data_IF_344286841980
#
_entry.id   IF_344286841980
#
_cell.length_a   1.000
_cell.length_b   1.000
_cell.length_c   1.000
_cell.angle_alpha   90.00
_cell.angle_beta   90.00
_cell.angle_gamma   90.00
#
_symmetry.space_group_name_H-M   'P 1'
#
loop_
_entity.id
_entity.type
_entity.pdbx_description
1 polymer ?
#
# COMPACT_ATOMS: atom_id res chain seq x y z
N UNK A 1 16.91 14.97 -24.83
CA UNK A 1 17.50 14.66 -23.52
C UNK A 1 18.13 13.25 -23.72
N UNK A 2 19.62 12.53 -23.69
CA UNK A 2 19.85 11.32 -23.68
C UNK A 2 19.31 10.31 -22.47
N UNK A 3 19.24 9.26 -22.37
CA UNK A 3 19.09 8.37 -21.47
C UNK A 3 20.05 8.03 -20.08
N UNK A 4 19.25 8.34 -18.97
CA UNK A 4 19.99 8.15 -17.58
C UNK A 4 20.70 6.70 -18.17
N UNK A 5 22.39 6.65 -17.46
CA UNK A 5 22.74 5.38 -17.79
C UNK A 5 22.43 3.77 -16.88
N UNK A 6 21.89 3.98 -15.61
CA UNK A 6 20.98 3.34 -14.91
C UNK A 6 20.17 2.98 -15.78
N UNK A 7 19.16 3.46 -16.12
CA UNK A 7 17.91 2.60 -16.86
C UNK A 7 18.42 2.27 -18.01
N UNK A 8 19.43 2.49 -19.38
CA UNK A 8 20.31 2.01 -19.96
C UNK A 8 21.05 0.32 -19.48
N UNK A 9 21.64 0.26 -18.59
CA UNK A 9 22.00 -0.74 -17.45
C UNK A 9 20.92 -1.38 -17.88
N UNK A 10 19.28 -1.44 -16.95
CA UNK A 10 18.72 -2.35 -16.89
C UNK A 10 18.11 -2.85 -17.86
N UNK A 11 17.82 -1.78 -18.97
CA UNK A 11 17.01 -2.51 -20.10
C UNK A 11 18.13 -3.62 -20.64
N UNK A 12 19.67 -3.12 -20.70
CA UNK A 12 20.28 -4.27 -21.41
C UNK A 12 20.19 -5.30 -20.77
N UNK A 13 20.79 -5.59 -19.69
CA UNK A 13 20.53 -6.62 -18.77
C UNK A 13 19.28 -7.37 -19.02
N UNK A 14 17.78 -6.80 -18.70
CA UNK A 14 16.95 -7.84 -18.67
C UNK A 14 16.21 -7.72 -19.97
N UNK A 15 16.76 -6.81 -20.99
CA UNK A 15 16.71 -7.69 -22.55
C UNK A 15 17.60 -8.66 -23.31
N UNK A 16 18.65 -8.97 -22.29
CA UNK A 16 20.14 -9.81 -22.93
C UNK A 16 19.58 -11.29 -22.75
N UNK A 17 19.07 -11.31 -24.46
CA UNK A 17 19.11 -13.15 -24.56
C UNK A 17 17.93 -13.77 -24.19
N UNK A 18 17.06 -12.48 -24.39
CA UNK A 18 15.15 -12.35 -24.19
C UNK A 18 14.61 -12.31 -25.47
N UNK A 19 13.96 -12.99 -26.39
CA UNK A 19 13.10 -12.44 -27.52
C UNK A 19 11.66 -11.57 -27.09
N UNK A 20 11.47 -10.90 -28.06
CA UNK A 20 10.29 -10.32 -28.08
C UNK A 20 9.22 -10.73 -28.22
N UNK A 21 9.46 -12.13 -28.60
CA UNK A 21 7.95 -13.05 -28.75
C UNK A 21 7.87 -13.56 -27.34
N UNK A 22 8.54 -13.76 -26.20
CA UNK A 22 8.68 -14.36 -24.41
C UNK A 22 8.52 -13.49 -24.04
N UNK A 23 8.70 -12.36 -23.69
CA UNK A 23 8.46 -11.37 -22.83
C UNK A 23 7.78 -9.79 -23.48
N UNK A 24 7.03 -9.28 -22.57
CA UNK A 24 6.50 -8.32 -23.26
C UNK A 24 7.39 -7.17 -22.85
N UNK A 25 7.56 -6.23 -24.03
CA UNK A 25 9.21 -5.61 -24.04
C UNK A 25 8.27 -4.06 -22.91
N UNK A 26 7.45 -4.39 -22.67
CA UNK A 26 6.23 -3.11 -21.40
C UNK A 26 6.70 -3.68 -20.30
N UNK A 27 7.05 -4.95 -20.11
CA UNK A 27 7.35 -5.16 -19.13
C UNK A 27 8.76 -5.08 -18.18
N UNK A 28 9.56 -5.24 -19.14
CA UNK A 28 11.05 -4.87 -18.67
C UNK A 28 11.36 -3.28 -18.97
N UNK A 29 10.79 -2.58 -19.84
CA UNK A 29 10.76 -0.94 -19.65
C UNK A 29 9.69 -0.45 -18.46
N UNK A 30 9.23 -0.77 -17.71
CA UNK A 30 8.38 -0.25 -16.87
C UNK A 30 9.24 -0.69 -15.66
N UNK A 31 9.74 -1.97 -15.51
CA UNK A 31 10.10 -2.52 -14.46
C UNK A 31 11.59 -1.53 -14.32
N UNK A 32 12.35 -1.55 -15.59
CA UNK A 32 13.81 -0.27 -15.12
C UNK A 32 13.59 1.25 -15.26
N UNK A 33 12.34 1.76 -15.82
CA UNK A 33 11.59 2.94 -15.87
C UNK A 33 11.64 3.14 -14.02
N UNK A 34 10.15 2.22 -13.51
CA UNK A 34 10.20 2.45 -12.30
C UNK A 34 10.80 2.12 -11.44
N UNK A 35 12.25 1.30 -11.55
CA UNK A 35 13.49 0.95 -10.36
C UNK A 35 14.17 2.81 -10.92
N UNK A 36 14.81 2.74 -11.50
CA UNK A 36 15.20 4.03 -11.72
C UNK A 36 14.81 4.96 -11.31
N UNK A 37 13.50 5.46 -11.27
CA UNK A 37 12.50 6.42 -10.92
C UNK A 37 12.22 6.48 -9.32
N UNK A 38 12.55 5.04 -8.41
CA UNK A 38 12.67 4.77 -7.12
C UNK A 38 14.31 4.62 -6.44
N UNK A 39 15.16 4.23 -7.39
CA UNK A 39 16.69 4.98 -6.86
C UNK A 39 16.55 6.39 -7.13
N UNK A 40 15.99 7.46 -7.92
CA UNK A 40 16.14 8.44 -7.67
C UNK A 40 15.25 9.05 -6.57
N UNK A 41 13.95 8.59 -6.51
CA UNK A 41 13.03 9.15 -5.15
C UNK A 41 13.50 8.50 -3.93
N UNK A 42 15.05 7.80 -3.62
CA UNK A 42 15.69 7.28 -2.46
C UNK A 42 16.52 8.56 -2.27
N UNK A 43 16.61 9.30 -3.68
CA UNK A 43 17.94 10.48 -3.23
C UNK A 43 16.85 11.58 -2.58
N UNK A 44 15.55 11.42 -3.43
CA UNK A 44 14.96 12.82 -2.91
C UNK A 44 14.32 12.88 -1.91
N UNK A 45 13.92 11.72 -1.60
CA UNK A 45 13.14 11.10 -0.25
C UNK A 45 13.83 10.41 0.88
N UNK A 46 14.98 10.73 1.37
CA UNK A 46 15.78 9.79 2.09
C UNK A 46 15.16 9.73 3.58
N UNK A 47 14.41 8.81 4.16
CA UNK A 47 14.11 8.83 5.39
C UNK A 47 14.62 7.43 6.37
N UNK A 48 15.42 7.81 7.62
CA UNK A 48 15.91 6.85 8.45
C UNK A 48 14.55 6.36 9.31
N UNK A 49 14.22 5.48 9.56
CA UNK A 49 13.10 4.91 10.89
C UNK A 49 14.24 5.38 12.00
N UNK A 50 13.35 6.42 12.84
CA UNK A 50 13.81 6.25 14.17
C UNK A 50 13.73 5.44 15.30
N UNK A 51 14.81 5.42 16.01
CA UNK A 51 14.55 4.54 17.16
C UNK A 51 13.05 4.11 18.24
N UNK A 52 12.91 5.39 18.67
CA UNK A 52 11.56 5.67 18.77
C UNK A 52 10.38 4.94 18.28
N UNK A 53 9.91 5.19 16.68
CA UNK A 53 9.38 4.01 15.92
C UNK A 53 9.73 2.91 16.27
N UNK A 54 10.49 2.57 16.08
CA UNK A 54 11.14 0.54 16.05
C UNK A 54 10.89 0.63 17.35
N UNK A 55 10.87 0.81 18.85
CA UNK A 55 10.88 0.78 20.08
C UNK A 55 8.89 0.84 19.92
N UNK A 56 8.42 1.64 19.67
CA UNK A 56 7.12 1.82 19.58
C UNK A 56 6.45 0.36 18.91
N UNK A 57 6.82 0.35 17.34
CA UNK A 57 6.60 -1.00 16.60
C UNK A 57 6.38 -2.18 17.48
N UNK A 58 7.50 -2.59 18.25
CA UNK A 58 7.81 -3.39 18.87
C UNK A 58 6.91 -3.60 19.71
N UNK A 59 6.51 -2.82 20.34
CA UNK A 59 6.03 -2.54 21.93
C UNK A 59 4.16 -3.23 21.35
N UNK A 60 3.64 -2.99 19.79
CA UNK A 60 2.41 -3.44 19.55
C UNK A 60 2.47 -5.01 19.85
N UNK A 61 3.18 -5.69 19.71
CA UNK A 61 3.87 -7.02 18.95
C UNK A 61 3.83 -7.84 20.65
N UNK A 62 4.03 -6.67 21.85
CA UNK A 62 4.24 -7.26 23.66
C UNK A 62 2.54 -7.64 24.07
N UNK A 63 2.28 -6.12 23.70
CA UNK A 63 0.43 -6.16 24.46
C UNK A 63 -0.47 -7.23 23.88
N UNK A 64 -0.20 -7.77 22.51
CA UNK A 64 -0.95 -8.99 22.16
C UNK A 64 -0.60 -10.85 22.57
N UNK A 65 0.24 -10.83 23.32
CA UNK A 65 0.83 -11.69 24.15
C UNK A 65 0.04 -12.48 25.49
N UNK A 66 -0.61 -10.73 26.24
CA UNK A 66 -0.87 -11.03 27.50
C UNK A 66 -2.52 -11.25 27.61
N UNK A 67 -2.90 -10.77 26.20
CA UNK A 67 -4.39 -10.86 26.19
C UNK A 67 -5.30 -12.29 26.09
N UNK A 68 -5.29 -13.12 27.23
CA UNK A 68 -5.79 -14.88 27.17
C UNK A 68 -6.75 -15.55 26.08
N UNK A 69 -7.88 -13.85 25.50
CA UNK A 69 -8.77 -14.14 24.33
C UNK A 69 -8.31 -13.74 23.15
N UNK A 70 -7.76 -13.83 22.43
CA UNK A 70 -7.66 -13.61 21.10
C UNK A 70 -9.08 -13.49 20.39
N UNK A 71 -9.46 -12.69 20.41
CA UNK A 71 -10.90 -11.98 19.19
C UNK A 71 -10.10 -12.57 17.97
N UNK A 72 -10.85 -13.55 17.15
CA UNK A 72 -10.65 -14.48 16.02
C UNK A 72 -10.83 -12.77 15.22
N UNK A 73 -9.50 -12.31 14.42
CA UNK A 73 -9.18 -11.31 13.47
C UNK A 73 -9.73 -11.63 11.89
N UNK A 74 -10.63 -11.03 12.07
CA UNK A 74 -11.71 -11.45 10.44
C UNK A 74 -11.46 -10.04 9.72
N UNK A 75 -10.35 -9.62 8.74
CA UNK A 75 -10.75 -9.00 7.52
C UNK A 75 -11.43 -9.22 6.28
N UNK A 76 -12.65 -8.08 6.58
CA UNK A 76 -13.81 -7.63 5.78
C UNK A 76 -13.61 -7.57 4.04
N UNK A 77 -14.34 -7.36 3.10
CA UNK A 77 -14.34 -6.78 2.06
C UNK A 77 -14.72 -5.53 2.87
N UNK A 78 -13.97 -4.46 2.06
CA UNK A 78 -14.28 -3.03 2.56
C UNK A 78 -15.80 -2.58 2.79
N UNK A 79 -15.99 -2.67 1.39
CA UNK A 79 -17.90 -2.36 1.07
C UNK A 79 -18.62 -3.37 2.16
N UNK A 80 -18.65 -4.35 2.69
CA UNK A 80 -18.89 -5.34 3.39
C UNK A 80 -18.99 -4.90 4.73
N UNK A 81 -18.14 -3.78 5.49
CA UNK A 81 -18.03 -3.28 6.35
C UNK A 81 -19.72 -3.01 7.01
N UNK A 82 -19.72 -3.44 8.25
CA UNK A 82 -21.13 -2.49 8.49
C UNK A 82 -20.67 -1.32 8.94
N UNK A 83 -22.12 -0.08 9.09
CA UNK A 83 -21.23 1.64 9.20
C UNK A 83 -20.64 1.63 10.40
N UNK A 84 -21.02 0.75 11.17
CA UNK A 84 -20.06 1.51 12.30
C UNK A 84 -18.46 0.74 12.23
N UNK A 85 -18.56 -0.41 11.82
CA UNK A 85 -16.85 -1.03 11.54
C UNK A 85 -16.45 -0.42 10.49
N UNK A 86 -16.48 0.56 9.47
CA UNK A 86 -16.09 1.55 8.34
C UNK A 86 -15.93 3.09 9.56
N UNK A 87 -17.05 3.17 10.25
CA UNK A 87 -16.57 4.47 10.44
C UNK A 87 -14.92 4.30 11.67
N UNK A 88 -15.37 3.05 12.61
CA UNK A 88 -14.43 3.20 12.98
C UNK A 88 -13.27 2.57 12.63
N UNK A 89 -12.84 2.16 11.79
CA UNK A 89 -11.97 2.22 10.65
C UNK A 89 -11.06 3.45 10.08
N UNK A 90 -12.07 3.98 9.74
CA UNK A 90 -11.86 5.37 9.36
C UNK A 90 -11.27 6.19 10.27
N UNK A 91 -11.75 6.54 11.65
CA UNK A 91 -11.04 6.77 12.64
C UNK A 91 -10.67 6.40 12.99
N UNK A 92 -10.13 5.10 13.73
CA UNK A 92 -8.39 4.82 13.83
C UNK A 92 -7.80 5.35 13.15
N UNK A 93 -7.63 5.53 11.39
CA UNK A 93 -6.89 5.58 10.40
C UNK A 93 -6.64 7.19 11.05
N UNK A 94 -7.54 7.99 10.92
CA UNK A 94 -7.32 9.24 11.50
C UNK A 94 -6.50 10.03 12.39
N UNK A 95 -7.21 9.21 13.63
CA UNK A 95 -6.23 9.23 15.15
C UNK A 95 -4.93 8.85 14.64
N UNK A 96 -4.06 7.80 14.33
CA UNK A 96 -3.17 7.41 14.43
C UNK A 96 -2.43 8.42 13.65
N UNK A 97 -3.03 9.42 12.48
CA UNK A 97 -2.49 10.37 11.50
C UNK A 97 -2.28 11.83 12.26
N UNK A 98 -2.95 11.82 13.62
CA UNK A 98 -3.30 13.06 14.24
C UNK A 98 -2.52 12.89 15.77
N UNK A 99 -1.84 11.32 16.42
CA UNK A 99 -1.50 11.25 17.26
C UNK A 99 0.13 11.22 17.24
N UNK A 100 1.28 12.49 17.57
CA UNK A 100 2.22 12.82 17.76
C UNK A 100 2.84 12.42 18.95
N UNK A 101 2.41 10.82 19.34
CA UNK A 101 3.21 10.54 20.75
C UNK A 101 4.52 9.87 19.63
N UNK A 102 4.44 9.33 18.73
CA UNK A 102 5.77 8.86 17.80
C UNK A 102 5.71 9.96 16.58
N UNK A 103 6.93 10.55 16.42
CA UNK A 103 6.93 11.64 15.22
C UNK A 103 7.36 11.17 14.03
N UNK A 104 6.89 11.98 12.93
CA UNK A 104 5.85 13.13 12.71
C UNK A 104 4.88 12.76 12.96
N UNK A 105 3.83 11.61 13.14
CA UNK A 105 2.73 11.29 13.83
C UNK A 105 3.24 9.26 13.54
N UNK A 106 2.12 8.40 14.22
CA UNK A 106 1.75 7.21 14.23
C UNK A 106 1.93 6.66 12.97
N UNK A 107 1.01 7.54 12.22
CA UNK A 107 0.82 6.69 10.57
C UNK A 107 1.45 7.21 9.89
N UNK A 108 2.33 8.45 10.12
CA UNK A 108 3.33 8.32 8.69
C UNK A 108 4.94 7.81 9.65
N UNK A 109 4.67 7.46 10.66
CA UNK A 109 6.38 6.83 10.98
C UNK A 109 5.90 5.45 11.10
N UNK A 110 4.69 5.11 10.14
CA UNK A 110 4.38 3.64 9.72
C UNK A 110 5.02 3.63 8.41
N UNK A 111 3.83 4.39 7.48
CA UNK A 111 4.33 4.99 6.00
C UNK A 111 5.94 4.89 5.61
N UNK A 112 6.26 5.37 6.48
CA UNK A 112 7.95 5.75 6.34
C UNK A 112 9.25 3.90 6.78
N UNK A 113 8.35 3.38 6.63
CA UNK A 113 9.06 1.44 6.76
C UNK A 113 8.76 1.57 5.31
N UNK A 114 8.14 2.51 4.61
CA UNK A 114 7.77 1.66 3.02
C UNK A 114 8.52 2.70 1.81
N UNK A 115 9.51 3.73 2.73
CA UNK A 115 10.60 4.47 1.82
C UNK A 115 11.94 4.05 2.22
N UNK A 116 12.64 5.04 1.25
CA UNK A 116 14.01 5.25 1.31
C UNK A 116 14.47 3.55 0.83
N UNK A 117 15.85 2.81 1.77
CA UNK A 117 16.13 1.62 1.43
C UNK A 117 15.11 0.36 1.87
N UNK A 118 14.22 0.32 2.27
CA UNK A 118 13.15 -0.75 2.55
C UNK A 118 12.48 -1.04 1.10
N UNK A 119 12.18 -0.21 -0.19
CA UNK A 119 11.55 0.10 -1.36
C UNK A 119 11.97 -1.24 -2.34
N UNK A 120 13.58 -1.41 -2.07
CA UNK A 120 14.47 -2.72 -2.57
C UNK A 120 14.16 -3.90 -2.24
N UNK A 121 13.86 -4.19 -0.88
CA UNK A 121 13.23 -5.45 -0.01
C UNK A 121 11.31 -5.60 -0.01
N UNK A 122 10.96 -4.55 -0.41
CA UNK A 122 9.56 -4.53 -0.25
C UNK A 122 8.99 -4.60 -1.74
N UNK A 123 9.72 -4.69 -3.29
CA UNK A 123 9.29 -4.64 -4.40
C UNK A 123 10.45 -5.66 -5.02
N UNK A 124 9.98 -5.85 -6.17
CA UNK A 124 10.64 -6.64 -7.59
C UNK A 124 11.62 -7.96 -6.91
N UNK A 125 11.19 -8.26 -6.03
CA UNK A 125 12.12 -9.81 -5.36
C UNK A 125 10.72 -10.69 -4.67
N UNK A 126 11.12 -12.14 -3.99
CA UNK A 126 10.52 -12.98 -4.01
C UNK A 126 10.45 -12.22 -2.32
N UNK A 127 10.76 -11.35 -2.00
CA UNK A 127 10.49 -11.16 -0.75
C UNK A 127 9.17 -9.84 -0.75
N UNK A 128 8.46 -9.99 -1.29
CA UNK A 128 7.57 -8.88 -1.34
C UNK A 128 6.12 -9.31 -0.50
N UNK A 129 5.53 -10.32 -1.03
CA UNK A 129 4.69 -10.79 -0.04
C UNK A 129 4.60 -11.02 1.09
N UNK A 130 5.79 -11.46 1.71
CA UNK A 130 6.10 -11.98 2.92
C UNK A 130 6.29 -10.46 4.01
N UNK A 131 7.18 -9.43 3.24
CA UNK A 131 7.15 -7.78 3.53
C UNK A 131 5.93 -7.25 3.42
N UNK A 132 5.06 -7.11 2.87
CA UNK A 132 3.75 -6.49 2.94
C UNK A 132 2.79 -7.17 3.68
N UNK A 133 3.13 -8.19 3.95
CA UNK A 133 2.44 -8.97 5.16
C UNK A 133 2.32 -8.78 6.35
N UNK A 134 3.90 -8.48 6.48
CA UNK A 134 4.33 -7.99 8.24
C UNK A 134 3.54 -6.34 8.16
N UNK A 135 4.30 -5.82 7.36
CA UNK A 135 4.00 -4.33 6.98
C UNK A 135 2.14 -4.21 7.49
N UNK A 136 1.32 -4.66 6.61
CA UNK A 136 -0.23 -4.73 7.00
C UNK A 136 0.06 -5.15 8.21
N UNK A 137 0.01 -6.30 9.28
CA UNK A 137 0.28 -6.92 10.12
C UNK A 137 0.49 -5.23 11.49
N UNK A 138 1.79 -4.91 11.20
CA UNK A 138 1.91 -3.85 11.92
C UNK A 138 0.87 -2.76 11.66
N UNK A 139 0.47 -2.23 10.66
CA UNK A 139 -0.27 -1.35 10.37
C UNK A 139 -1.50 -1.63 11.29
N UNK A 140 -2.26 -2.84 10.95
CA UNK A 140 -3.54 -3.82 11.77
C UNK A 140 -3.01 -3.35 13.39
N UNK A 141 -2.14 -3.50 14.11
CA UNK A 141 -1.92 -3.73 15.08
C UNK A 141 -1.95 -1.86 15.61
N UNK A 142 -1.18 -1.19 14.91
CA UNK A 142 -1.48 0.27 15.53
C UNK A 142 -2.96 1.06 15.24
N UNK A 143 -3.57 0.18 14.21
CA UNK A 143 -5.22 0.61 14.02
C UNK A 143 -5.85 0.10 15.59
N UNK A 144 -5.27 -1.24 16.18
CA UNK A 144 -5.73 -2.29 16.94
C UNK A 144 -5.88 -1.18 18.42
N UNK A 145 -4.24 -0.39 18.50
CA UNK A 145 -4.04 0.46 19.68
C UNK A 145 -4.95 1.63 20.24
N UNK A 146 -5.20 1.91 19.14
CA UNK A 146 -6.61 3.27 18.83
C UNK A 146 -7.99 2.76 19.46
N UNK A 147 -8.14 1.26 18.53
CA UNK A 147 -9.56 1.04 18.53
C UNK A 147 -9.72 -0.70 18.79
N UNK A 148 -9.65 -1.34 19.60
CA UNK A 148 -9.17 -2.30 20.36
C UNK A 148 -10.07 -3.30 19.16
N UNK A 149 -11.21 -3.09 18.66
CA UNK A 149 -11.99 -4.01 17.59
C UNK A 149 -11.76 -3.91 16.13
N UNK A 150 -11.19 -3.22 15.61
CA UNK A 150 -10.41 -2.81 14.31
C UNK A 150 -10.27 -4.08 13.76
N UNK A 151 -10.53 -4.10 12.16
CA UNK A 151 -9.09 -5.15 11.68
C UNK A 151 -9.03 -4.07 10.46
N UNK A 152 -8.08 -4.45 9.53
CA UNK A 152 -7.77 -3.80 8.46
C UNK A 152 -8.50 -4.14 7.29
N UNK A 153 -9.82 -3.80 6.26
CA UNK A 153 -10.42 -4.00 5.52
C UNK A 153 -9.68 -3.94 4.42
N UNK A 154 -10.11 -5.51 3.23
CA UNK A 154 -9.38 -5.09 2.00
C UNK A 154 -10.22 -4.64 1.15
N UNK A 155 -9.32 -4.27 0.06
CA UNK A 155 -10.38 -3.97 -1.32
C UNK A 155 -10.17 -5.13 -2.18
N UNK A 156 -11.62 -5.88 -2.47
CA UNK A 156 -11.14 -6.58 -3.91
C UNK A 156 -11.70 -5.62 -4.81
N UNK A 157 -10.45 -5.67 -5.80
CA UNK A 157 -10.62 -4.92 -7.33
C UNK A 157 -10.73 -5.78 -8.24
N UNK A 158 -10.90 -7.13 -7.87
CA UNK A 158 -11.51 -7.85 -8.86
C UNK A 158 -12.74 -7.84 -9.34
N UNK A 159 -13.89 -6.98 -8.31
CA UNK A 159 -14.91 -6.62 -8.39
C UNK A 159 -15.23 -5.36 -9.47
N UNK A 160 -14.31 -4.12 -9.25
CA UNK A 160 -14.22 -3.19 -10.05
C UNK A 160 -14.17 -3.39 -11.38
N UNK A 161 -12.87 -4.51 -11.84
CA UNK A 161 -12.24 -5.02 -13.21
C UNK A 161 -13.86 -5.15 -13.45
N UNK A 162 -14.64 -5.49 -13.17
CA UNK A 162 -16.20 -6.09 -13.73
C UNK A 162 -17.25 -4.92 -14.09
N UNK A 163 -16.46 -4.03 -13.86
CA UNK A 163 -17.31 -2.69 -13.95
C UNK A 163 -16.94 -2.24 -15.54
N UNK A 164 -17.79 -1.13 -16.82
CA UNK A 164 -17.51 -0.97 -17.62
C UNK A 164 -16.69 0.72 -17.63
N UNK A 165 -16.48 1.37 -16.64
CA UNK A 165 -15.84 2.50 -15.54
C UNK A 165 -15.78 1.50 -14.23
N UNK A 166 -14.10 1.44 -14.28
CA UNK A 166 -14.24 0.73 -12.77
C UNK A 166 -13.76 2.38 -11.76
N UNK A 167 -13.58 3.64 -12.32
CA UNK A 167 -13.27 4.95 -11.71
C UNK A 167 -14.68 5.04 -11.05
N UNK A 168 -15.44 4.54 -11.45
CA UNK A 168 -17.31 5.30 -11.02
C UNK A 168 -16.87 3.87 -9.66
N UNK A 169 -16.25 2.85 -9.59
CA UNK A 169 -16.63 2.48 -8.12
C UNK A 169 -17.06 3.18 -6.49
N UNK A 170 -17.97 2.83 -6.27
CA UNK A 170 -18.06 3.30 -4.60
C UNK A 170 -16.81 3.92 -3.69
N UNK A 171 -16.30 2.92 -3.58
CA UNK A 171 -14.71 3.19 -3.26
C UNK A 171 -13.83 4.29 -3.59
N UNK A 172 -14.37 5.33 -4.43
CA UNK A 172 -14.08 6.47 -4.87
C UNK A 172 -15.08 7.45 -3.91
N UNK A 173 -16.01 7.17 -3.79
CA UNK A 173 -17.07 8.44 -2.73
C UNK A 173 -16.56 8.82 -1.62
N UNK A 174 -17.18 9.76 -1.12
CA UNK A 174 -17.07 10.30 0.35
C UNK A 174 -17.28 9.32 1.46
N UNK A 175 -18.27 8.49 0.71
CA UNK A 175 -18.60 7.12 1.66
C UNK A 175 -17.19 6.18 2.53
N UNK A 176 -16.49 6.33 1.35
CA UNK A 176 -15.45 5.21 1.10
C UNK A 176 -13.92 5.97 1.42
N UNK A 177 -12.98 6.46 0.51
CA UNK A 177 -11.78 6.79 0.30
C UNK A 177 -11.85 8.14 -0.38
N UNK A 178 -12.86 9.07 -0.64
CA UNK A 178 -13.02 10.10 -1.33
C UNK A 178 -12.74 10.10 -2.62
N UNK A 179 -13.22 11.02 -3.50
CA UNK A 179 -13.29 11.35 -4.66
C UNK A 179 -12.11 10.47 -5.61
N UNK A 180 -12.12 10.43 -7.36
CA UNK A 180 -11.13 9.59 -7.86
C UNK A 180 -10.24 10.32 -8.52
N UNK A 181 -10.73 11.70 -8.63
CA UNK A 181 -9.42 12.85 -9.76
C UNK A 181 -9.47 14.11 -8.93
N UNK A 182 -8.60 14.46 -9.14
CA UNK A 182 -7.43 16.11 -8.61
C UNK A 182 -6.99 15.67 -7.11
N UNK A 183 -7.17 17.10 -6.18
CA UNK A 183 -7.08 16.99 -4.48
C UNK A 183 -8.50 15.84 -4.35
N UNK A 184 -7.62 15.23 -3.33
CA UNK A 184 -9.10 14.85 -2.65
C UNK A 184 -9.62 15.59 -1.33
N UNK A 185 -10.67 16.44 -1.62
CA UNK A 185 -11.74 16.76 -0.96
C UNK A 185 -12.68 16.77 -0.45
N UNK A 186 -13.11 15.46 -0.60
CA UNK A 186 -14.17 14.68 0.21
C UNK A 186 -13.93 13.35 0.75
N UNK A 187 -14.33 12.67 1.96
CA UNK A 187 -14.92 11.70 2.53
C UNK A 187 -13.69 11.81 4.18
N UNK A 188 -13.15 10.58 4.27
CA UNK A 188 -12.64 10.75 5.78
C UNK A 188 -11.01 11.06 5.45
N UNK A 189 -10.83 11.13 4.33
CA UNK A 189 -8.83 11.10 4.29
C UNK A 189 -9.19 12.91 2.95
N UNK A 190 -10.38 13.30 2.99
CA UNK A 190 -10.35 14.52 2.63
C UNK A 190 -9.04 15.34 2.94
N UNK A 191 -8.37 16.47 2.44
CA UNK A 191 -7.17 17.61 2.74
C UNK A 191 -6.02 16.91 3.25
N UNK A 192 -5.99 14.90 3.21
CA UNK A 192 -5.15 14.15 3.71
C UNK A 192 -3.34 14.68 3.25
N UNK A 193 -2.36 15.21 4.32
CA UNK A 193 -1.39 15.85 3.91
C UNK A 193 0.03 15.22 4.42
N UNK A 194 1.05 14.65 3.26
CA UNK A 194 1.98 14.07 3.70
C UNK A 194 2.96 15.65 3.92
N UNK A 195 4.36 15.40 4.78
CA UNK A 195 5.19 16.59 4.58
C UNK A 195 6.24 16.56 3.59
N UNK A 196 6.22 14.99 2.88
CA UNK A 196 7.60 14.93 1.44
C UNK A 196 6.32 15.03 0.02
N UNK A 197 5.23 15.02 0.60
CA UNK A 197 3.89 14.32 -0.23
C UNK A 197 3.08 15.49 -1.07
N UNK A 198 3.02 16.55 -0.12
CA UNK A 198 1.76 17.47 -0.06
C UNK A 198 0.77 16.81 0.07
N UNK A 199 -0.61 17.06 -0.37
CA UNK A 199 -2.08 16.71 0.10
C UNK A 199 -2.16 15.48 -1.43
N UNK A 200 -2.91 14.53 -0.87
CA UNK A 200 -3.61 13.66 -1.20
C UNK A 200 -4.11 13.83 -2.32
N UNK A 201 -3.36 13.40 -3.78
CA UNK A 201 -3.98 13.87 -5.03
C UNK A 201 -4.34 12.20 -5.56
N UNK A 202 -5.04 12.51 -6.41
CA UNK A 202 -5.98 10.85 -7.53
C UNK A 202 -5.66 11.58 -8.85
N UNK A 203 -5.95 10.65 -9.63
CA UNK A 203 -6.01 10.21 -10.83
C UNK A 203 -6.29 8.68 -11.51
N UNK A 204 -7.33 8.33 -10.82
CA UNK A 204 -7.72 7.18 -10.92
C UNK A 204 -8.18 6.68 -12.39
N UNK A 205 -7.48 5.64 -13.35
CA UNK A 205 -8.04 5.53 -14.61
C UNK A 205 -6.87 6.00 -15.29
N UNK A 206 -5.58 6.64 -15.15
CA UNK A 206 -4.74 7.18 -16.16
C UNK A 206 -3.89 6.28 -16.43
N UNK A 207 -3.31 5.39 -15.27
CA UNK A 207 -2.34 4.45 -15.73
C UNK A 207 -2.78 3.23 -14.98
N UNK A 208 -2.81 1.96 -15.74
CA UNK A 208 -3.08 0.38 -14.91
C UNK A 208 -4.56 0.60 -15.22
N UNK A 209 -4.95 -0.76 -14.59
CA UNK A 209 -6.84 -0.87 -14.52
C UNK A 209 -6.41 -2.32 -13.27
N UNK A 210 -7.24 -2.25 -12.53
CA UNK A 210 -7.82 -3.53 -11.83
C UNK A 210 -7.68 -4.58 -11.99
N UNK A 211 -6.95 -5.52 -10.73
CA UNK A 211 -6.63 -6.99 -11.49
C UNK A 211 -8.06 -7.11 -11.65
N UNK A 212 -8.14 -8.22 -12.91
CA UNK A 212 -9.41 -9.05 -12.95
C UNK A 212 -8.79 -10.53 -12.94
N UNK A 213 -9.75 -11.32 -12.73
CA UNK A 213 -9.89 -12.50 -12.26
C UNK A 213 -9.28 -13.67 -13.20
N UNK A 214 -9.15 -13.51 -14.54
CA UNK A 214 -8.53 -14.37 -15.64
C UNK A 214 -6.90 -13.91 -15.15
N UNK A 215 -6.35 -12.57 -15.03
CA UNK A 215 -4.59 -12.34 -14.80
C UNK A 215 -4.62 -13.07 -13.16
N UNK A 216 -5.27 -12.85 -11.95
CA UNK A 216 -5.37 -13.07 -10.76
C UNK A 216 -4.98 -14.90 -10.91
N UNK A 217 -5.29 -15.33 -11.91
CA UNK A 217 -5.09 -16.69 -11.55
C UNK A 217 -4.01 -17.20 -12.58
N UNK A 218 -3.17 -16.21 -13.10
CA UNK A 218 -1.85 -16.38 -13.85
C UNK A 218 -0.98 -15.72 -12.60
N UNK A 219 -1.34 -15.02 -12.02
CA UNK A 219 0.18 -14.66 -10.87
C UNK A 219 -0.35 -15.67 -9.64
N UNK A 220 -1.41 -15.59 -9.44
CA UNK A 220 -2.02 -16.66 -7.88
C UNK A 220 -2.53 -18.00 -8.94
N UNK A 221 -1.53 -18.90 -9.13
CA UNK A 221 -2.49 -20.56 -9.65
C UNK A 221 -3.27 -21.09 -8.11
N UNK A 222 -4.07 -21.95 -8.26
CA UNK A 222 -4.72 -22.70 -6.99
C UNK A 222 -3.88 -22.89 -5.62
N UNK A 223 -2.73 -23.21 -6.36
CA UNK A 223 -1.79 -23.77 -5.25
C UNK A 223 -1.13 -22.91 -4.51
N UNK A 224 -1.37 -21.55 -4.64
CA UNK A 224 -0.63 -20.21 -4.06
C UNK A 224 -1.67 -19.50 -3.05
N UNK A 225 -1.76 -19.90 -1.77
CA UNK A 225 -2.83 -19.67 -0.87
C UNK A 225 -2.48 -18.24 -0.46
N UNK A 226 -2.18 -17.35 -1.06
CA UNK A 226 -2.02 -15.45 -0.93
C UNK A 226 -3.32 -15.29 0.18
N UNK A 227 -3.91 -15.76 1.05
CA UNK A 227 -4.99 -15.35 1.46
C UNK A 227 -4.06 -14.31 3.32
N UNK A 228 -4.36 -12.59 2.69
CA UNK A 228 -3.69 -12.04 3.53
C UNK A 228 -5.23 -11.34 4.55
#
# INVERSE_FOLDING_TARGET
>A
MPLPAHLISCLKNRTYGISPTEYPGEDVTTFCVQEHLWVDSKKIFPYEVTEDTSRWVLRLFEKGRREKEQILRIRKEYRMLTKNERNDYHRAVQLLKQDQSVLPNKYDAIVNFHRGDAIGSAHFGPAFPGWHRIFCLIFEEALREIIPTVTLPYWDSTLDSEMKNPEDSIIFSKLFIGNPDGLVTDGPYANWHHDKGGLLTRNVGAVGRPLDKKTWKIYCPENIIMKF
#
